data_IF_844291959896
#
_entry.id   IF_844291959896
#
_cell.length_a   1.000
_cell.length_b   1.000
_cell.length_c   1.000
_cell.angle_alpha   90.00
_cell.angle_beta   90.00
_cell.angle_gamma   90.00
#
_symmetry.space_group_name_H-M   'P 1'
#
loop_
_entity.id
_entity.type
_entity.pdbx_description
1 polymer ?
#
# COMPACT_ATOMS: atom_id res chain seq x y z
N UNK A 1 1.17 8.30 -55.76
CA UNK A 1 2.05 7.53 -54.99
C UNK A 1 2.42 8.00 -53.52
N UNK A 2 2.08 7.10 -52.83
CA UNK A 2 1.85 7.41 -51.09
C UNK A 2 2.11 6.20 -50.63
N UNK A 3 3.44 6.21 -49.83
CA UNK A 3 4.32 4.93 -49.02
C UNK A 3 3.05 5.03 -47.57
N UNK A 4 2.49 4.26 -47.28
CA UNK A 4 1.76 4.02 -45.97
C UNK A 4 2.78 3.12 -45.53
N UNK A 5 3.69 3.17 -43.97
CA UNK A 5 4.02 2.17 -43.72
C UNK A 5 3.15 1.87 -42.57
N UNK A 6 2.89 0.37 -42.08
CA UNK A 6 2.02 -0.54 -41.48
C UNK A 6 3.19 -1.20 -39.80
N UNK A 7 3.18 -0.70 -39.12
CA UNK A 7 3.30 -1.03 -38.31
C UNK A 7 2.08 -1.91 -37.40
N UNK A 8 2.74 -3.46 -37.22
CA UNK A 8 1.64 -4.23 -36.73
C UNK A 8 1.45 -4.13 -35.11
N UNK A 9 -0.09 -3.77 -34.87
CA UNK A 9 -0.06 -3.91 -33.35
C UNK A 9 -0.69 -5.37 -32.95
N UNK A 10 0.21 -5.68 -32.19
CA UNK A 10 0.08 -6.59 -31.28
C UNK A 10 -0.91 -6.62 -30.32
N UNK A 11 -2.10 -7.70 -30.67
CA UNK A 11 -3.10 -7.94 -29.41
C UNK A 11 -2.54 -9.12 -28.98
N UNK A 12 -1.96 -8.63 -27.75
CA UNK A 12 -2.01 -10.18 -26.53
C UNK A 12 -3.37 -10.56 -26.17
N UNK A 13 -4.41 -11.88 -26.38
CA UNK A 13 -5.03 -12.55 -26.40
C UNK A 13 -4.82 -13.08 -24.70
N UNK A 14 -5.86 -13.03 -24.01
CA UNK A 14 -5.63 -13.65 -22.79
C UNK A 14 -5.10 -15.33 -22.77
N UNK A 15 -4.23 -16.09 -22.28
CA UNK A 15 -4.91 -17.65 -22.26
C UNK A 15 -5.73 -18.24 -21.67
N UNK A 16 -6.19 -19.24 -22.45
CA UNK A 16 -7.55 -19.67 -22.54
C UNK A 16 -7.34 -21.21 -21.09
N UNK A 17 -8.68 -21.23 -20.54
CA UNK A 17 -8.83 -22.33 -19.51
C UNK A 17 -8.40 -23.40 -19.80
N UNK A 18 -7.99 -24.13 -18.68
CA UNK A 18 -7.20 -25.90 -18.76
C UNK A 18 -8.07 -25.93 -17.47
N UNK A 19 -8.78 -27.15 -17.77
CA UNK A 19 -9.86 -27.86 -16.72
C UNK A 19 -8.74 -28.36 -15.33
N UNK A 20 -9.70 -29.20 -14.35
CA UNK A 20 -8.76 -29.44 -13.17
C UNK A 20 -8.12 -30.53 -13.16
N UNK A 21 -6.49 -30.44 -13.11
CA UNK A 21 -5.95 -31.66 -13.05
C UNK A 21 -5.99 -32.07 -11.77
N UNK A 22 -6.03 -33.38 -11.69
CA UNK A 22 -5.92 -34.27 -9.87
C UNK A 22 -4.48 -33.95 -9.49
N UNK A 23 -4.41 -33.01 -8.64
CA UNK A 23 -2.90 -32.75 -7.72
C UNK A 23 -2.80 -33.82 -6.59
N UNK A 24 -2.26 -34.88 -7.15
CA UNK A 24 -1.58 -35.86 -5.91
C UNK A 24 -0.77 -35.65 -5.36
N UNK A 25 -0.57 -34.56 -4.05
CA UNK A 25 0.52 -34.72 -3.32
C UNK A 25 2.11 -34.43 -3.68
N UNK A 26 2.14 -33.00 -3.08
CA UNK A 26 3.38 -32.38 -3.42
C UNK A 26 4.13 -31.93 -1.57
N UNK A 27 4.40 -32.98 -0.94
CA UNK A 27 4.96 -33.30 0.29
C UNK A 27 6.34 -32.45 0.13
N UNK A 28 7.56 -31.60 0.99
CA UNK A 28 7.94 -30.86 1.20
C UNK A 28 8.96 -30.47 -0.08
N UNK A 29 9.08 -28.77 -0.21
CA UNK A 29 10.05 -27.99 -0.01
C UNK A 29 10.30 -26.83 0.91
N UNK A 30 11.79 -27.73 1.75
CA UNK A 30 11.79 -27.43 3.01
C UNK A 30 13.19 -26.87 2.55
N UNK A 31 13.65 -25.75 2.40
CA UNK A 31 14.62 -25.07 2.29
C UNK A 31 14.41 -23.74 1.67
N UNK A 32 14.61 -22.46 2.34
CA UNK A 32 15.44 -21.61 2.05
C UNK A 32 16.79 -21.35 1.38
N UNK A 33 17.05 -21.63 0.25
CA UNK A 33 18.14 -21.87 -0.60
C UNK A 33 19.14 -20.78 0.12
N UNK A 34 20.64 -21.25 0.76
CA UNK A 34 20.84 -20.75 2.32
C UNK A 34 21.95 -19.77 1.91
N UNK A 35 21.05 -18.15 2.00
CA UNK A 35 21.40 -16.83 1.69
C UNK A 35 22.96 -16.84 2.01
N UNK A 36 23.71 -17.72 2.63
CA UNK A 36 25.10 -17.53 3.06
C UNK A 36 25.97 -17.38 2.09
N UNK A 37 26.13 -18.03 0.94
CA UNK A 37 26.68 -17.59 -0.05
C UNK A 37 26.76 -16.00 -0.31
N UNK A 38 25.58 -15.71 -1.04
CA UNK A 38 25.44 -14.07 -1.34
C UNK A 38 25.91 -13.38 -0.27
N UNK A 39 25.46 -13.32 1.76
CA UNK A 39 25.93 -12.61 2.32
C UNK A 39 27.00 -12.59 2.87
N UNK A 40 28.15 -13.48 2.64
CA UNK A 40 29.42 -13.79 2.68
C UNK A 40 29.90 -12.74 1.53
N UNK A 41 29.06 -12.51 0.40
CA UNK A 41 30.10 -11.74 -0.49
C UNK A 41 29.76 -10.02 -0.61
N UNK A 42 28.58 -10.00 0.42
CA UNK A 42 28.16 -8.76 1.29
C UNK A 42 28.78 -8.29 1.75
N UNK A 43 29.09 -9.18 3.05
CA UNK A 43 30.20 -8.53 4.35
C UNK A 43 31.78 -8.46 3.67
N UNK A 44 32.18 -9.40 2.74
CA UNK A 44 33.28 -8.61 1.96
C UNK A 44 33.72 -7.62 1.10
N UNK A 45 32.50 -7.52 0.47
CA UNK A 45 32.34 -6.18 -0.04
C UNK A 45 32.32 -4.65 0.93
N UNK A 46 31.32 -4.95 2.23
CA UNK A 46 30.74 -4.02 3.28
C UNK A 46 32.53 -3.72 3.95
N UNK A 47 33.15 -4.73 3.98
CA UNK A 47 34.91 -4.54 4.82
C UNK A 47 35.63 -3.46 4.33
N UNK A 48 35.83 -3.50 3.07
CA UNK A 48 36.69 -2.41 2.04
C UNK A 48 35.95 -1.07 2.11
N UNK A 49 34.54 -1.21 2.36
CA UNK A 49 34.29 0.13 2.60
C UNK A 49 34.71 1.52 3.34
N UNK A 50 34.93 2.50 2.77
CA UNK A 50 35.80 3.93 3.88
C UNK A 50 34.23 4.57 4.06
N UNK A 51 34.69 5.86 4.29
CA UNK A 51 33.55 6.83 4.84
C UNK A 51 33.45 7.49 3.60
N UNK A 52 32.68 7.78 3.05
CA UNK A 52 32.45 8.48 1.50
C UNK A 52 32.26 10.16 1.53
N UNK A 53 31.62 10.38 2.95
CA UNK A 53 31.71 11.99 3.13
C UNK A 53 30.00 11.76 3.28
N UNK A 54 29.03 12.35 2.62
CA UNK A 54 27.52 12.43 2.89
C UNK A 54 26.83 11.52 1.94
N UNK A 55 27.91 10.70 1.21
CA UNK A 55 26.95 10.06 0.57
C UNK A 55 26.42 8.38 0.64
N UNK A 56 25.65 8.46 -0.08
CA UNK A 56 24.98 6.90 0.29
C UNK A 56 25.95 5.72 -0.38
N UNK A 57 26.73 4.98 0.40
CA UNK A 57 26.88 3.95 -0.01
C UNK A 57 25.83 2.39 0.09
N UNK A 58 26.09 1.93 -1.50
CA UNK A 58 24.51 1.19 -1.79
C UNK A 58 25.46 -0.38 -2.69
N UNK A 59 24.93 -1.54 -2.07
CA UNK A 59 25.40 -2.64 -2.84
C UNK A 59 24.71 -3.65 -3.07
N UNK A 60 24.58 -4.29 -3.93
CA UNK A 60 23.25 -5.30 -4.34
C UNK A 60 24.37 -6.75 -4.52
N UNK A 61 23.66 -8.31 -4.21
CA UNK A 61 24.10 -9.23 -4.86
C UNK A 61 22.41 -9.68 -5.31
N UNK A 62 22.59 -10.30 -6.61
CA UNK A 62 21.65 -11.71 -7.03
C UNK A 62 21.76 -12.72 -5.62
N UNK A 63 20.30 -12.96 -5.35
CA UNK A 63 20.22 -14.07 -4.91
C UNK A 63 19.18 -15.53 -4.99
N UNK A 64 19.45 -16.86 -4.78
CA UNK A 64 18.47 -17.38 -5.09
C UNK A 64 16.37 -16.78 -4.54
N UNK A 65 15.25 -17.45 -5.19
CA UNK A 65 14.50 -17.01 -5.08
C UNK A 65 14.01 -17.43 -3.18
N UNK A 66 13.96 -16.29 -2.87
CA UNK A 66 13.41 -16.11 -1.30
C UNK A 66 12.34 -15.48 -0.52
N UNK A 67 11.79 -16.12 0.42
CA UNK A 67 10.36 -15.83 0.88
C UNK A 67 10.12 -14.63 1.32
N UNK A 68 9.98 -13.46 1.41
CA UNK A 68 10.28 -11.98 1.70
C UNK A 68 9.85 -11.88 3.07
N UNK A 69 8.14 -12.68 3.13
CA UNK A 69 7.22 -12.71 4.09
C UNK A 69 8.57 -13.73 5.82
N UNK A 70 8.72 -14.90 5.07
CA UNK A 70 9.18 -15.48 6.24
C UNK A 70 10.99 -14.79 6.51
N UNK A 71 11.31 -14.33 5.51
CA UNK A 71 12.39 -13.25 5.96
C UNK A 71 12.49 -12.35 7.28
N UNK A 72 11.26 -11.43 6.43
CA UNK A 72 11.12 -10.22 7.72
C UNK A 72 10.54 -10.78 8.89
N UNK A 73 9.85 -11.86 8.55
CA UNK A 73 9.31 -12.74 10.29
C UNK A 73 10.24 -12.91 11.15
N UNK A 74 11.75 -13.61 10.48
CA UNK A 74 12.89 -14.42 11.28
C UNK A 74 13.88 -13.22 11.51
N UNK A 75 13.46 -11.48 10.78
CA UNK A 75 14.22 -10.63 11.12
C UNK A 75 13.91 -10.03 12.80
N UNK A 76 14.51 -8.98 13.17
CA UNK A 76 14.39 -8.49 14.52
C UNK A 76 13.39 -7.16 14.65
N UNK A 77 12.36 -7.27 15.19
CA UNK A 77 11.61 -6.61 15.21
C UNK A 77 11.84 -4.47 15.64
N UNK A 78 11.01 -3.61 15.42
CA UNK A 78 11.16 -2.45 15.46
C UNK A 78 11.89 -1.44 14.52
N UNK A 79 11.87 -2.16 13.07
CA UNK A 79 12.59 -1.36 11.87
C UNK A 79 12.17 -2.21 10.60
N UNK A 80 11.42 -2.83 10.33
CA UNK A 80 10.81 -3.72 9.27
C UNK A 80 10.27 -3.02 8.60
N UNK A 81 10.54 -3.36 6.98
CA UNK A 81 9.42 -2.73 6.20
C UNK A 81 9.00 -3.67 4.97
N UNK A 82 7.88 -3.86 4.61
CA UNK A 82 7.30 -4.11 3.28
C UNK A 82 6.66 -3.09 2.54
N UNK A 83 6.67 -3.38 1.26
CA UNK A 83 6.26 -2.85 0.05
C UNK A 83 6.27 -3.64 -0.97
N UNK A 84 5.02 -4.31 -2.19
CA UNK A 84 5.35 -5.12 -2.86
C UNK A 84 3.89 -3.96 -3.49
N UNK A 85 4.31 -4.03 -5.27
CA UNK A 85 3.51 -3.47 -6.41
C UNK A 85 1.77 -4.45 -6.42
N UNK A 86 0.83 -3.73 -7.23
CA UNK A 86 -0.41 -4.44 -7.13
C UNK A 86 -0.23 -5.87 -7.69
N UNK A 87 0.63 -6.16 -9.11
CA UNK A 87 0.86 -7.33 -9.79
C UNK A 87 1.89 -7.94 -8.99
N UNK A 88 2.12 -7.46 -8.33
CA UNK A 88 3.37 -8.51 -7.60
C UNK A 88 4.95 -8.73 -8.01
N UNK A 89 4.94 -7.66 -9.62
CA UNK A 89 6.17 -7.52 -9.96
C UNK A 89 7.31 -7.08 -9.49
N UNK A 90 7.00 -6.27 -8.53
CA UNK A 90 8.29 -5.53 -7.95
C UNK A 90 7.76 -5.64 -6.32
N UNK A 91 8.87 -6.37 -5.49
CA UNK A 91 8.72 -5.99 -3.91
C UNK A 91 9.73 -6.20 -3.68
N UNK A 92 9.82 -5.05 -2.72
CA UNK A 92 11.02 -4.46 -1.16
C UNK A 92 10.53 -5.34 0.20
N UNK A 93 11.81 -5.76 0.32
CA UNK A 93 11.68 -6.54 2.31
C UNK A 93 12.71 -5.50 2.61
N UNK A 94 12.48 -4.77 3.95
CA UNK A 94 13.51 -3.90 4.50
C UNK A 94 13.75 -4.33 5.89
N UNK A 95 14.97 -4.22 6.32
CA UNK A 95 15.50 -4.59 7.70
C UNK A 95 16.32 -3.93 8.26
N UNK A 96 16.23 -2.99 9.44
CA UNK A 96 16.64 -2.05 9.72
C UNK A 96 16.75 -0.47 8.91
N UNK A 97 17.32 0.28 9.59
CA UNK A 97 17.12 1.83 8.88
C UNK A 97 18.56 2.30 8.31
N UNK A 98 18.70 2.96 7.58
CA UNK A 98 20.16 3.00 6.35
C UNK A 98 20.09 5.08 6.97
N UNK A 99 18.62 5.18 6.55
CA UNK A 99 18.08 6.37 6.68
C UNK A 99 16.74 7.05 7.28
N UNK A 100 15.74 7.38 7.81
CA UNK A 100 14.72 7.87 8.13
C UNK A 100 14.35 9.03 8.30
N UNK A 101 13.49 9.62 7.17
CA UNK A 101 13.15 11.10 6.98
C UNK A 101 11.42 11.36 7.41
N UNK A 102 11.13 12.19 8.31
CA UNK A 102 9.94 12.47 8.53
C UNK A 102 9.28 13.75 8.80
N UNK A 103 8.21 13.94 8.61
CA UNK A 103 8.04 15.39 9.31
C UNK A 103 6.45 15.23 9.81
N UNK A 104 6.48 15.99 10.60
CA UNK A 104 5.56 16.35 11.94
C UNK A 104 4.22 17.17 10.95
N UNK A 105 4.20 18.05 9.54
CA UNK A 105 3.65 18.34 9.09
C UNK A 105 3.70 18.72 7.50
N UNK A 106 2.50 18.91 6.76
CA UNK A 106 2.54 18.66 5.38
C UNK A 106 3.24 20.05 4.46
N UNK A 107 3.63 21.45 5.07
CA UNK A 107 4.60 22.01 4.88
C UNK A 107 5.83 21.54 4.73
N UNK A 108 6.66 20.92 5.78
CA UNK A 108 7.91 20.22 5.51
C UNK A 108 7.81 19.16 4.32
N UNK A 109 6.70 19.09 3.49
CA UNK A 109 6.87 17.87 3.10
C UNK A 109 8.06 18.41 1.55
N UNK A 110 8.30 19.39 1.22
CA UNK A 110 9.24 19.42 -0.13
C UNK A 110 10.41 19.47 0.15
N UNK A 111 10.89 19.55 1.50
CA UNK A 111 12.49 19.62 2.20
C UNK A 111 12.66 18.04 2.44
N UNK A 112 11.89 17.19 2.73
CA UNK A 112 11.89 15.74 2.93
C UNK A 112 11.93 14.88 1.26
N UNK A 113 10.90 15.52 0.46
CA UNK A 113 11.01 14.88 -0.71
C UNK A 113 12.83 15.33 -1.67
N UNK A 114 13.26 16.45 -1.40
CA UNK A 114 14.23 17.20 -1.88
C UNK A 114 15.22 16.23 -0.97
N UNK A 115 15.19 15.97 -0.03
CA UNK A 115 15.90 14.87 0.80
C UNK A 115 16.22 13.35 0.33
N UNK A 116 15.41 12.74 0.25
CA UNK A 116 14.87 11.69 -0.26
C UNK A 116 15.82 11.50 -1.81
N UNK A 117 15.45 12.85 -2.82
CA UNK A 117 16.29 12.03 -4.30
C UNK A 117 17.61 12.67 -4.02
N UNK A 118 17.95 13.24 -2.93
CA UNK A 118 19.55 13.89 -2.54
C UNK A 118 19.81 12.40 -2.67
N UNK A 119 19.64 11.80 -1.62
CA UNK A 119 19.88 10.47 -0.76
C UNK A 119 20.32 9.26 -1.44
N UNK A 120 19.27 9.18 -2.55
CA UNK A 120 19.17 8.53 -3.28
C UNK A 120 20.03 8.39 -4.40
N UNK A 121 20.35 9.75 -5.23
CA UNK A 121 20.72 9.58 -6.32
C UNK A 121 20.21 9.16 -7.37
N UNK A 122 21.44 8.19 -8.52
CA UNK A 122 21.53 7.61 -9.08
C UNK A 122 21.53 5.77 -8.88
N UNK A 123 21.44 5.50 -7.25
CA UNK A 123 21.04 4.22 -6.52
C UNK A 123 20.37 3.36 -6.62
N UNK A 124 20.21 1.99 -7.14
CA UNK A 124 19.02 0.95 -7.31
C UNK A 124 19.00 0.84 -6.30
N UNK A 125 18.20 1.76 -5.26
CA UNK A 125 17.24 1.35 -3.99
C UNK A 125 16.21 2.37 -3.96
N UNK A 126 15.72 1.92 -2.89
CA UNK A 126 14.23 2.80 -2.58
C UNK A 126 13.72 3.21 -1.02
N UNK A 127 13.42 4.05 -0.93
CA UNK A 127 12.85 4.33 0.38
C UNK A 127 10.86 3.58 0.23
N UNK A 128 10.59 3.23 1.10
CA UNK A 128 9.10 2.75 2.00
C UNK A 128 8.76 3.60 2.81
N UNK A 129 7.81 4.26 2.68
CA UNK A 129 6.78 4.97 2.98
C UNK A 129 5.43 5.60 3.13
N UNK A 130 5.30 6.53 3.79
CA UNK A 130 3.46 7.47 3.32
C UNK A 130 3.41 8.36 4.10
N UNK A 131 2.00 9.02 4.29
CA UNK A 131 1.65 10.04 4.85
C UNK A 131 0.60 9.88 5.47
N UNK A 132 -0.03 10.57 6.60
CA UNK A 132 -1.33 10.33 7.00
C UNK A 132 -2.29 10.92 6.51
N UNK A 133 -3.83 10.57 6.39
CA UNK A 133 -4.90 10.71 5.96
C UNK A 133 -4.65 12.89 5.86
N UNK A 134 -4.72 12.91 7.19
CA UNK A 134 -4.82 14.42 7.47
C UNK A 134 -4.03 15.45 7.61
N UNK A 135 -2.61 14.93 7.19
CA UNK A 135 -1.49 15.67 6.56
C UNK A 135 -1.00 16.03 8.49
N UNK A 136 -1.59 15.24 9.60
CA UNK A 136 -0.93 15.70 10.79
C UNK A 136 -0.25 14.32 11.47
N UNK A 137 0.46 14.46 12.09
CA UNK A 137 1.10 13.93 13.39
C UNK A 137 0.41 12.45 14.28
N UNK A 138 0.27 11.77 14.04
CA UNK A 138 -0.84 10.64 14.87
C UNK A 138 -0.59 10.89 16.07
N UNK A 139 -2.16 10.93 16.80
CA UNK A 139 -2.16 11.01 18.52
C UNK A 139 -3.07 9.68 18.59
N UNK A 140 -3.07 9.56 20.14
CA UNK A 140 -3.61 8.23 20.20
C UNK A 140 -3.19 7.52 20.02
N UNK A 141 -3.95 6.40 19.51
CA UNK A 141 -3.59 4.68 18.96
C UNK A 141 -2.23 5.47 17.71
N UNK A 142 -2.68 6.14 17.03
CA UNK A 142 -1.17 6.44 16.17
C UNK A 142 -0.17 7.50 16.70
N UNK A 143 0.13 7.24 17.86
CA UNK A 143 1.27 8.19 18.90
C UNK A 143 2.30 7.49 17.97
N UNK A 144 3.40 8.42 17.59
CA UNK A 144 4.96 8.27 17.50
C UNK A 144 4.93 7.94 15.76
N UNK A 145 3.59 7.74 15.01
CA UNK A 145 3.35 7.92 13.52
C UNK A 145 3.62 9.50 13.06
N UNK A 146 4.42 9.70 12.54
CA UNK A 146 4.47 11.24 12.22
C UNK A 146 3.67 11.59 10.80
N UNK A 147 3.29 12.66 10.67
CA UNK A 147 2.24 13.21 9.04
C UNK A 147 2.89 12.63 8.18
N UNK A 148 4.24 12.20 7.80
CA UNK A 148 4.97 11.74 7.24
C UNK A 148 6.22 10.79 7.11
N UNK A 149 6.43 9.83 6.48
CA UNK A 149 7.71 9.13 7.04
C UNK A 149 8.03 8.47 5.75
N UNK A 150 9.50 7.87 5.88
CA UNK A 150 10.25 7.35 4.60
C UNK A 150 11.22 6.75 4.98
N UNK A 151 11.28 5.78 5.37
CA UNK A 151 12.45 4.84 5.31
C UNK A 151 13.27 4.41 4.20
N UNK A 152 14.75 4.44 4.59
CA UNK A 152 15.68 3.30 3.11
C UNK A 152 16.18 2.74 4.25
N UNK A 153 15.84 1.20 4.02
CA UNK A 153 16.20 -0.28 4.33
C UNK A 153 17.75 -0.19 4.81
N UNK A 154 18.11 -0.21 5.77
CA UNK A 154 19.82 -0.92 5.88
C UNK A 154 20.19 -2.31 5.47
N UNK A 155 19.26 -2.98 5.35
CA UNK A 155 19.23 -4.43 4.27
C UNK A 155 18.20 -4.36 3.29
N UNK A 156 18.14 -5.18 2.04
CA UNK A 156 17.18 -5.06 1.77
C UNK A 156 16.77 -5.96 0.29
N UNK A 157 16.27 -7.10 0.53
CA UNK A 157 15.66 -7.76 0.07
C UNK A 157 14.22 -7.44 -1.23
N UNK A 158 14.87 -7.47 -2.42
CA UNK A 158 14.07 -6.74 -3.09
C UNK A 158 14.09 -8.17 -4.43
N UNK A 159 12.17 -8.30 -5.03
CA UNK A 159 12.22 -8.78 -6.17
C UNK A 159 11.93 -7.86 -7.10
N UNK A 160 11.89 -8.10 -8.32
CA UNK A 160 12.11 -7.45 -9.67
C UNK A 160 11.82 -8.58 -10.76
N UNK A 161 11.18 -8.03 -11.78
CA UNK A 161 11.11 -9.31 -13.19
C UNK A 161 11.17 -10.32 -12.63
N UNK A 162 10.79 -10.84 -11.57
CA UNK A 162 11.65 -12.56 -11.50
C UNK A 162 12.75 -12.77 -10.59
N UNK A 163 13.74 -11.59 -10.53
CA UNK A 163 15.20 -11.70 -9.84
C UNK A 163 15.17 -11.22 -8.64
N UNK A 164 15.80 -12.13 -7.92
CA UNK A 164 15.64 -11.21 -6.55
C UNK A 164 17.51 -11.23 -6.09
N UNK A 165 17.30 -9.76 -5.26
CA UNK A 165 18.74 -9.38 -4.91
C UNK A 165 18.50 -9.07 -3.79
N UNK A 166 19.82 -8.96 -2.70
CA UNK A 166 20.22 -8.69 -1.54
C UNK A 166 20.87 -7.54 -1.64
N UNK A 167 20.43 -6.42 -1.19
CA UNK A 167 21.06 -5.21 -1.31
C UNK A 167 21.40 -4.89 0.13
N UNK A 168 22.09 -3.73 0.39
CA UNK A 168 22.46 -2.89 1.68
C UNK A 168 22.95 -1.55 1.46
N UNK A 169 22.19 -0.66 2.45
CA UNK A 169 22.51 0.83 2.56
C UNK A 169 23.54 1.05 3.77
N UNK A 170 24.33 1.97 3.31
CA UNK A 170 24.99 2.88 4.69
C UNK A 170 24.58 4.59 4.19
N UNK A 171 24.48 5.05 5.11
CA UNK A 171 24.65 6.59 5.13
C UNK A 171 25.05 7.02 6.53
N UNK A 172 25.94 7.88 6.61
CA UNK A 172 26.56 8.46 7.68
C UNK A 172 27.11 9.76 7.38
N UNK A 173 26.92 10.84 8.52
CA UNK A 173 27.50 12.13 8.63
C UNK A 173 28.65 12.28 8.74
N UNK A 174 29.73 11.30 9.70
CA UNK A 174 30.95 11.31 10.59
C UNK A 174 30.94 10.01 9.84
N UNK A 175 32.55 10.16 10.05
CA UNK A 175 33.76 8.43 10.35
C UNK A 175 33.55 7.70 11.41
N UNK A 176 32.86 8.38 12.37
CA UNK A 176 32.40 7.90 13.59
C UNK A 176 31.31 7.27 13.67
N UNK A 177 30.33 7.78 13.00
CA UNK A 177 28.82 7.51 13.08
C UNK A 177 28.81 6.35 11.66
N UNK A 178 29.87 6.23 10.55
CA UNK A 178 30.58 5.55 9.66
C UNK A 178 30.68 3.90 9.93
N UNK A 179 31.65 4.45 11.00
CA UNK A 179 31.77 3.32 11.61
C UNK A 179 31.04 2.41 12.63
N UNK A 180 30.33 3.19 13.30
CA UNK A 180 29.29 2.52 14.52
C UNK A 180 28.35 1.41 13.14
N UNK A 181 27.81 2.47 12.24
CA UNK A 181 26.83 1.93 11.65
C UNK A 181 27.22 0.75 10.54
N UNK A 182 28.21 0.65 10.13
CA UNK A 182 29.19 -0.10 9.96
C UNK A 182 29.24 -1.66 10.03
N UNK A 183 29.41 -1.82 11.39
CA UNK A 183 29.37 -2.54 12.51
C UNK A 183 27.90 -3.23 12.97
N UNK A 184 27.13 -1.99 12.82
CA UNK A 184 25.56 -2.84 13.18
C UNK A 184 25.03 -3.31 11.60
N UNK A 185 25.32 -2.91 10.54
CA UNK A 185 25.04 -3.42 9.30
C UNK A 185 25.80 -5.06 8.97
N UNK A 186 27.19 -5.33 10.01
CA UNK A 186 27.71 -6.58 9.58
C UNK A 186 27.13 -7.27 10.82
N UNK A 187 26.77 -6.86 11.95
CA UNK A 187 26.21 -7.56 12.80
C UNK A 187 24.79 -8.02 12.34
N UNK A 188 24.26 -7.09 11.76
CA UNK A 188 22.56 -7.53 11.49
C UNK A 188 22.41 -8.48 10.45
N UNK A 189 23.75 -8.64 9.06
CA UNK A 189 23.70 -9.64 7.93
C UNK A 189 24.08 -10.78 8.84
N UNK A 190 25.06 -10.96 9.83
CA UNK A 190 25.72 -12.17 10.45
C UNK A 190 24.21 -12.97 11.45
N UNK A 191 23.49 -12.01 11.99
CA UNK A 191 22.01 -12.14 12.49
C UNK A 191 20.94 -12.90 11.25
N UNK A 192 20.64 -12.46 10.17
CA UNK A 192 19.56 -12.72 9.94
C UNK A 192 20.49 -14.16 9.24
N UNK A 193 21.55 -13.97 8.79
CA UNK A 193 21.87 -15.32 8.32
C UNK A 193 21.38 -16.89 9.18
N UNK A 194 21.85 -16.15 10.35
CA UNK A 194 21.87 -17.14 11.18
C UNK A 194 20.72 -17.68 11.80
N UNK A 195 19.50 -16.72 12.02
CA UNK A 195 18.20 -17.13 12.08
C UNK A 195 17.20 -17.46 10.73
N UNK A 196 17.29 -17.38 9.71
CA UNK A 196 17.06 -18.59 8.56
C UNK A 196 17.34 -20.13 8.22
N UNK A 197 18.62 -20.05 9.53
CA UNK A 197 18.43 -21.61 9.08
C UNK A 197 18.09 -22.34 9.93
N UNK A 198 17.04 -21.25 11.08
CA UNK A 198 16.49 -22.24 12.20
C UNK A 198 14.85 -22.42 11.84
N UNK A 199 14.45 -23.67 12.16
CA UNK A 199 12.85 -23.68 12.47
C UNK A 199 11.80 -22.35 13.04
N UNK A 200 10.89 -21.87 12.22
CA UNK A 200 10.18 -20.78 12.51
C UNK A 200 9.07 -21.77 13.34
N UNK A 201 9.16 -21.24 14.74
CA UNK A 201 7.66 -21.54 15.68
C UNK A 201 7.16 -20.51 15.75
N UNK A 202 5.62 -20.35 15.01
CA UNK A 202 4.89 -19.72 15.25
C UNK A 202 3.70 -19.90 16.21
N UNK A 203 3.18 -19.02 17.30
CA UNK A 203 2.62 -19.13 18.18
C UNK A 203 1.07 -19.13 17.39
N UNK A 204 -0.26 -20.15 17.78
CA UNK A 204 -1.44 -19.94 17.84
C UNK A 204 -2.01 -18.72 18.10
N UNK A 205 -2.40 -17.84 17.45
CA UNK A 205 -3.16 -16.54 17.71
C UNK A 205 -4.46 -17.26 17.75
N UNK A 206 -5.60 -16.58 18.63
CA UNK A 206 -6.47 -16.23 18.36
C UNK A 206 -7.14 -15.18 18.99
N UNK A 207 -8.37 -14.48 18.64
CA UNK A 207 -9.09 -13.24 19.22
C UNK A 207 -9.67 -13.48 20.39
N UNK A 208 -9.36 -12.93 21.50
CA UNK A 208 -9.70 -13.00 22.98
C UNK A 208 -10.78 -12.01 23.24
N UNK A 209 -10.50 -10.95 22.48
CA UNK A 209 -11.68 -9.57 22.49
C UNK A 209 -12.23 -9.05 21.26
N UNK A 210 -13.12 -8.68 20.76
CA UNK A 210 -13.88 -7.92 19.46
C UNK A 210 -14.48 -6.65 20.41
N UNK A 211 -13.85 -5.22 19.98
CA UNK A 211 -14.26 -3.74 20.57
C UNK A 211 -14.25 -3.47 19.08
N UNK A 212 -16.07 -2.97 19.25
CA UNK A 212 -16.52 -2.11 17.73
C UNK A 212 -16.99 -0.71 18.80
N UNK A 213 -16.24 -0.13 17.94
CA UNK A 213 -15.95 1.72 18.82
C UNK A 213 -17.31 2.69 18.01
N UNK A 214 -17.95 1.97 17.27
CA UNK A 214 -18.94 2.58 16.54
C UNK A 214 -19.84 0.91 16.02
N UNK A 215 -21.47 1.11 17.04
CA UNK A 215 -22.69 0.04 16.32
C UNK A 215 -23.33 0.66 15.76
N UNK A 216 -24.35 -0.41 15.21
CA UNK A 216 -25.23 -0.22 14.43
C UNK A 216 -26.28 1.27 14.42
N UNK A 217 -26.84 1.18 15.54
CA UNK A 217 -27.24 2.73 15.74
C UNK A 217 -26.87 3.86 15.11
N UNK A 218 -25.48 4.04 16.42
CA UNK A 218 -24.78 5.38 15.82
C UNK A 218 -23.76 5.42 13.97
N UNK A 219 -24.35 4.35 14.00
CA UNK A 219 -23.73 4.28 11.92
C UNK A 219 -25.37 5.06 11.27
N UNK A 220 -26.21 4.21 11.85
CA UNK A 220 -27.63 4.75 10.95
C UNK A 220 -27.56 5.92 11.11
N UNK A 221 -26.62 6.50 12.44
CA UNK A 221 -27.25 8.12 12.91
C UNK A 221 -26.66 9.02 11.79
N UNK A 222 -25.04 8.74 11.74
CA UNK A 222 -24.25 8.96 11.01
C UNK A 222 -24.60 9.31 9.13
N UNK A 223 -25.15 8.22 9.10
CA UNK A 223 -25.47 7.77 7.11
C UNK A 223 -26.31 8.58 7.14
N UNK A 224 -27.62 9.08 7.93
CA UNK A 224 -28.78 9.89 7.92
C UNK A 224 -28.45 11.17 8.13
N UNK A 225 -27.31 11.44 8.93
CA UNK A 225 -27.14 13.28 9.02
C UNK A 225 -26.13 13.20 7.62
N UNK A 226 -25.24 12.53 7.49
CA UNK A 226 -24.25 12.80 5.89
C UNK A 226 -25.58 13.18 4.63
N UNK A 227 -26.72 12.22 4.65
CA UNK A 227 -27.86 12.14 3.73
C UNK A 227 -28.69 12.94 3.55
N UNK A 228 -28.76 13.83 4.90
CA UNK A 228 -29.27 15.57 5.00
C UNK A 228 -28.54 16.18 4.69
N UNK A 229 -26.68 16.40 5.05
CA UNK A 229 -26.47 17.48 4.46
C UNK A 229 -25.88 17.52 2.43
N UNK A 230 -26.26 15.90 2.22
CA UNK A 230 -26.08 15.80 0.37
C UNK A 230 -27.60 16.00 0.21
N UNK A 231 -28.78 16.20 0.84
CA UNK A 231 -30.07 16.42 0.38
C UNK A 231 -30.20 18.17 -0.09
N UNK A 232 -29.60 18.67 0.82
CA UNK A 232 -28.80 20.27 0.55
C UNK A 232 -27.49 21.02 -0.21
N UNK A 233 -27.42 20.08 -0.86
CA UNK A 233 -26.40 20.11 -1.75
C UNK A 233 -25.26 20.37 -0.98
N UNK A 234 -25.06 20.24 0.19
CA UNK A 234 -23.49 20.88 0.73
C UNK A 234 -22.45 19.68 0.22
N UNK A 235 -22.67 18.51 0.16
CA UNK A 235 -22.10 17.84 -0.07
C UNK A 235 -22.35 16.59 -1.10
N UNK A 236 -21.64 15.99 -2.04
CA UNK A 236 -22.00 15.21 -2.93
C UNK A 236 -21.62 13.65 -2.45
N UNK A 237 -20.64 13.48 -1.84
CA UNK A 237 -20.19 12.09 -1.41
C UNK A 237 -19.47 12.18 0.17
N UNK A 238 -19.50 11.52 1.09
CA UNK A 238 -18.50 11.46 2.26
C UNK A 238 -18.17 9.97 2.51
N UNK A 239 -17.41 9.98 2.76
CA UNK A 239 -16.47 8.37 3.18
C UNK A 239 -16.53 8.39 4.92
N UNK A 240 -17.54 7.45 5.13
CA UNK A 240 -17.46 7.10 6.95
C UNK A 240 -16.91 5.99 6.82
N UNK A 241 -16.13 6.56 7.79
CA UNK A 241 -15.02 5.34 8.57
C UNK A 241 -15.31 4.43 10.20
N UNK A 242 -15.02 3.31 10.41
CA UNK A 242 -15.04 2.87 11.63
C UNK A 242 -13.84 1.88 12.21
N UNK A 243 -13.56 1.65 13.46
CA UNK A 243 -12.43 0.96 13.96
C UNK A 243 -13.08 -0.05 14.37
N UNK A 244 -12.80 -1.36 14.48
CA UNK A 244 -12.91 -2.58 15.77
C UNK A 244 -11.47 -3.10 15.91
N UNK A 245 -11.36 -2.94 17.33
CA UNK A 245 -9.84 -3.07 17.93
C UNK A 245 -10.26 -4.92 18.52
N UNK A 246 -8.76 -5.76 18.02
CA UNK A 246 -9.06 -6.86 18.09
C UNK A 246 -7.81 -6.64 19.45
N UNK A 247 -8.26 -7.96 20.64
CA UNK A 247 -7.53 -8.08 21.37
C UNK A 247 -6.97 -9.10 21.31
N UNK A 248 -5.75 -9.82 21.50
CA UNK A 248 -4.89 -11.25 21.22
C UNK A 248 -4.62 -12.00 22.38
N UNK A 249 -4.50 -13.12 22.12
CA UNK A 249 -3.97 -13.68 23.55
C UNK A 249 -2.61 -13.60 23.74
N UNK A 250 -1.89 -14.00 22.00
CA UNK A 250 -0.65 -14.32 22.03
C UNK A 250 0.16 -13.14 20.90
N UNK A 251 0.98 -12.40 20.96
CA UNK A 251 1.85 -11.72 20.07
C UNK A 251 1.91 -12.44 18.73
N UNK A 252 1.16 -11.14 17.90
CA UNK A 252 0.89 -11.92 16.20
C UNK A 252 2.13 -12.18 15.46
N UNK A 253 2.28 -12.95 15.03
CA UNK A 253 3.53 -13.76 13.73
C UNK A 253 2.94 -12.84 12.09
N UNK A 254 3.18 -11.16 12.64
CA UNK A 254 2.28 -10.17 11.59
C UNK A 254 2.71 -10.26 9.98
N UNK A 255 3.92 -10.67 9.94
CA UNK A 255 4.32 -10.66 8.46
C UNK A 255 3.73 -12.15 7.74
N UNK A 256 3.64 -13.43 8.74
CA UNK A 256 2.79 -14.68 8.11
C UNK A 256 1.07 -14.46 8.11
N UNK A 257 0.54 -13.68 8.88
CA UNK A 257 -1.03 -13.26 8.92
C UNK A 257 -1.10 -11.90 7.87
N UNK A 258 0.02 -11.36 7.15
CA UNK A 258 0.14 -10.38 6.33
C UNK A 258 0.10 -11.02 4.80
N UNK A 259 1.36 -12.15 5.25
CA UNK A 259 0.74 -13.34 3.69
C UNK A 259 -0.07 -13.79 3.25
N UNK A 260 -0.80 -14.42 4.22
CA UNK A 260 -2.33 -15.23 3.76
C UNK A 260 -3.21 -13.96 3.48
N UNK A 261 -3.10 -13.17 4.26
CA UNK A 261 -4.27 -11.94 3.83
C UNK A 261 -4.18 -11.25 2.53
N UNK A 262 -2.55 -11.60 2.13
CA UNK A 262 -2.45 -10.98 0.93
C UNK A 262 -2.44 -11.93 -0.13
N UNK A 263 -2.98 -13.83 -0.02
CA UNK A 263 -3.01 -14.57 -0.78
C UNK A 263 -4.51 -14.54 -1.36
N UNK A 264 -5.46 -14.32 -0.24
CA UNK A 264 -6.82 -14.09 -0.07
C UNK A 264 -7.00 -12.59 -0.84
N UNK A 265 -6.25 -11.85 -1.50
CA UNK A 265 -6.48 -10.81 -1.78
C UNK A 265 -5.52 -10.42 -3.10
N UNK A 266 -5.58 -11.38 -4.02
CA UNK A 266 -4.51 -10.73 -4.94
C UNK A 266 -5.06 -9.90 -5.91
N UNK A 267 -4.58 -9.26 -6.90
CA UNK A 267 -4.27 -7.88 -7.06
C UNK A 267 -4.29 -7.20 -6.47
N UNK A 268 -4.03 -7.03 -5.04
CA UNK A 268 -3.34 -5.59 -4.42
C UNK A 268 -2.06 -5.04 -4.20
N UNK A 269 -1.71 -4.02 -3.79
CA UNK A 269 -0.66 -3.70 -3.06
C UNK A 269 -0.71 -4.55 -1.47
N UNK A 270 1.27 -4.77 -1.16
CA UNK A 270 1.00 -5.27 0.22
C UNK A 270 1.65 -4.43 0.83
N UNK A 271 1.60 -4.19 2.30
CA UNK A 271 2.53 -3.20 2.78
C UNK A 271 2.30 -3.67 4.53
N UNK A 272 4.23 -3.42 4.90
CA UNK A 272 4.29 -3.20 6.14
C UNK A 272 4.90 -2.38 6.70
N UNK A 273 5.14 -1.54 7.64
CA UNK A 273 5.91 -0.22 8.08
C UNK A 273 5.71 -0.10 9.85
N UNK A 274 6.99 -1.14 10.14
CA UNK A 274 7.27 -0.59 11.50
C UNK A 274 7.37 0.76 11.70
N UNK A 275 7.33 0.83 13.17
CA UNK A 275 7.71 1.93 13.83
C UNK A 275 7.97 2.03 15.23
N UNK A 276 8.72 1.58 15.95
CA UNK A 276 9.20 1.47 17.29
C UNK A 276 8.37 -0.36 17.84
N UNK A 277 7.44 -0.07 18.41
CA UNK A 277 6.44 -1.42 19.07
C UNK A 277 5.29 -1.45 17.59
N UNK A 278 5.14 -0.49 17.15
CA UNK A 278 3.79 -0.50 16.18
C UNK A 278 4.04 -0.99 14.91
N UNK A 279 3.34 -1.15 14.17
CA UNK A 279 2.93 -2.02 12.96
C UNK A 279 2.09 -1.44 12.23
N UNK A 280 1.93 -0.81 11.06
CA UNK A 280 1.07 -0.71 10.15
C UNK A 280 0.88 -1.46 8.95
N UNK A 281 -0.14 -2.36 8.47
CA UNK A 281 0.09 -3.15 7.85
C UNK A 281 -1.06 -3.10 6.93
N UNK A 282 -1.10 -3.89 5.70
CA UNK A 282 -2.56 -3.91 4.54
C UNK A 282 -2.32 -4.61 3.07
N UNK A 283 -3.48 -4.75 2.45
CA UNK A 283 -3.62 -5.40 0.88
C UNK A 283 -4.73 -3.99 0.45
N UNK A 284 -4.17 -3.29 -0.12
CA UNK A 284 -4.86 -2.22 -0.98
C UNK A 284 -5.16 -2.48 -2.19
N UNK A 285 -6.11 -2.12 -2.83
CA UNK A 285 -6.42 -2.36 -3.98
C UNK A 285 -6.21 -1.06 -4.67
N UNK A 286 -6.27 -0.22 -3.86
CA UNK A 286 -6.06 1.31 -4.83
C UNK A 286 -5.21 2.14 -5.13
N UNK A 287 -4.65 2.30 -6.32
CA UNK A 287 -3.44 2.84 -6.95
C UNK A 287 -3.62 4.27 -6.44
N UNK A 288 -3.48 5.01 -5.95
CA UNK A 288 -3.03 6.77 -6.20
C UNK A 288 -2.33 7.02 -7.42
N UNK A 289 -1.18 6.81 -7.62
CA UNK A 289 -0.27 6.57 -8.62
C UNK A 289 1.29 6.23 -8.61
N UNK A 290 1.25 6.20 -10.25
CA UNK A 290 3.18 5.62 -10.33
C UNK A 290 3.49 6.33 -11.43
N UNK A 291 4.42 6.80 -11.31
CA UNK A 291 5.32 7.57 -12.14
C UNK A 291 6.95 7.05 -12.14
N UNK A 292 6.95 6.94 -13.22
CA UNK A 292 8.27 6.34 -13.73
C UNK A 292 8.93 7.53 -15.02
N UNK A 293 10.01 8.00 -15.00
CA UNK A 293 10.56 9.75 -15.40
C UNK A 293 9.34 10.26 -15.30
N UNK A 294 9.26 11.18 -16.34
CA UNK A 294 7.97 11.75 -16.76
C UNK A 294 6.29 11.80 -16.93
N UNK A 295 6.09 10.00 -17.21
CA UNK A 295 5.36 9.52 -17.40
C UNK A 295 4.24 8.78 -15.95
N UNK A 296 3.41 9.37 -15.79
CA UNK A 296 2.81 9.32 -14.59
C UNK A 296 1.25 8.21 -14.64
N UNK A 297 1.11 7.44 -14.04
CA UNK A 297 -0.38 6.03 -14.29
C UNK A 297 -1.12 6.47 -12.85
N UNK A 298 -2.31 7.12 -13.51
CA UNK A 298 -3.24 7.07 -11.85
C UNK A 298 -5.01 6.09 -12.83
N UNK A 299 -5.59 6.04 -11.66
CA UNK A 299 -6.82 5.21 -11.84
C UNK A 299 -8.31 5.97 -10.97
N UNK A 300 -9.22 5.89 -11.84
CA UNK A 300 -10.44 6.14 -11.47
C UNK A 300 -11.10 4.47 -11.12
N UNK A 301 -10.88 4.18 -9.87
CA UNK A 301 -11.33 2.83 -9.10
C UNK A 301 -12.69 3.00 -8.30
N UNK A 302 -13.88 3.11 -8.72
CA UNK A 302 -15.31 3.34 -7.69
C UNK A 302 -16.39 2.27 -8.58
N UNK A 303 -17.47 2.67 -7.71
CA UNK A 303 -18.62 1.64 -7.98
C UNK A 303 -18.20 0.27 -7.66
N UNK A 304 -18.80 -0.48 -6.91
CA UNK A 304 -18.76 -1.66 -6.29
C UNK A 304 -19.39 -2.77 -5.99
N UNK A 305 -19.38 -3.87 -6.41
CA UNK A 305 -20.25 -4.84 -6.56
C UNK A 305 -19.37 -5.65 -6.59
N UNK A 306 -20.44 -6.94 -5.46
CA UNK A 306 -20.17 -8.73 -5.03
C UNK A 306 -19.66 -9.07 -6.68
N UNK A 307 -18.58 -10.00 -6.82
CA UNK A 307 -18.48 -10.90 -7.63
C UNK A 307 -19.81 -12.02 -7.69
N UNK A 308 -20.54 -12.57 -8.81
CA UNK A 308 -21.23 -13.40 -8.77
C UNK A 308 -20.59 -14.95 -8.44
N UNK A 309 -21.28 -16.39 -7.72
CA UNK A 309 -21.60 -17.31 -7.38
C UNK A 309 -21.20 -17.77 -9.02
N UNK A 310 -22.08 -17.76 -9.89
CA UNK A 310 -21.97 -18.24 -11.04
C UNK A 310 -22.10 -17.65 -11.95
N UNK A 311 -21.17 -17.71 -13.06
CA UNK A 311 -21.10 -17.13 -14.32
C UNK A 311 -22.15 -15.95 -14.89
N UNK A 312 -23.10 -16.47 -14.68
CA UNK A 312 -24.55 -15.64 -15.69
C UNK A 312 -25.01 -14.47 -14.17
N UNK A 313 -24.85 -15.01 -13.04
CA UNK A 313 -24.87 -13.68 -11.88
C UNK A 313 -23.79 -12.62 -11.93
N UNK A 314 -22.53 -13.24 -12.02
CA UNK A 314 -21.42 -12.49 -12.06
C UNK A 314 -21.38 -11.59 -13.61
N UNK A 315 -21.87 -11.88 -14.40
CA UNK A 315 -22.47 -10.93 -15.76
C UNK A 315 -23.92 -10.07 -15.27
N UNK A 316 -24.66 -10.27 -14.52
CA UNK A 316 -25.70 -9.70 -14.07
C UNK A 316 -25.28 -8.18 -12.95
N UNK A 317 -24.21 -8.63 -12.03
CA UNK A 317 -23.72 -7.85 -11.00
C UNK A 317 -23.07 -7.08 -11.94
N UNK A 318 -22.15 -7.06 -13.29
CA UNK A 318 -21.25 -6.64 -13.94
C UNK A 318 -22.22 -5.92 -14.92
N UNK A 319 -23.32 -6.05 -15.37
CA UNK A 319 -24.84 -5.37 -15.95
C UNK A 319 -25.29 -4.18 -15.01
N UNK A 320 -25.08 -4.26 -13.66
CA UNK A 320 -25.48 -3.35 -12.49
C UNK A 320 -24.32 -2.07 -13.00
N UNK A 321 -23.08 -2.65 -12.59
CA UNK A 321 -22.01 -1.77 -12.63
C UNK A 321 -21.79 -0.75 -13.87
N UNK A 322 -22.26 -1.47 -15.33
CA UNK A 322 -22.39 -0.84 -16.33
C UNK A 322 -23.65 0.18 -16.53
N UNK A 323 -24.80 0.07 -15.85
CA UNK A 323 -25.97 0.77 -15.90
C UNK A 323 -27.08 1.25 -14.87
N UNK A 324 -26.34 1.17 -13.71
CA UNK A 324 -26.63 1.84 -12.53
C UNK A 324 -26.17 3.33 -12.31
N UNK A 325 -26.97 3.85 -12.42
CA UNK A 325 -27.17 5.37 -12.46
C UNK A 325 -26.29 5.95 -11.04
N UNK A 326 -26.69 5.60 -10.06
CA UNK A 326 -25.74 5.83 -8.92
C UNK A 326 -23.96 5.69 -8.84
N UNK A 327 -24.01 4.06 -9.24
CA UNK A 327 -22.90 3.18 -9.50
C UNK A 327 -21.50 4.47 -10.89
N UNK A 328 -22.60 4.72 -12.18
CA UNK A 328 -21.79 5.58 -12.60
C UNK A 328 -21.44 6.84 -12.10
N UNK A 329 -22.54 7.68 -11.74
CA UNK A 329 -21.84 8.90 -11.40
C UNK A 329 -21.07 9.13 -10.05
N UNK A 330 -21.01 7.79 -9.16
CA UNK A 330 -19.65 7.86 -8.53
C UNK A 330 -18.84 7.50 -9.05
N UNK A 331 -18.36 6.95 -9.77
CA UNK A 331 -17.51 6.57 -10.89
C UNK A 331 -16.73 8.24 -11.58
N UNK A 332 -17.98 9.12 -12.33
CA UNK A 332 -17.40 9.99 -12.45
C UNK A 332 -17.30 11.35 -12.10
N UNK A 333 -17.65 11.53 -10.81
CA UNK A 333 -17.20 12.14 -9.67
C UNK A 333 -15.95 11.99 -9.60
N UNK A 334 -15.05 10.45 -9.17
CA UNK A 334 -13.36 9.99 -8.96
C UNK A 334 -13.10 10.60 -10.03
N UNK A 335 -13.31 10.44 -10.99
CA UNK A 335 -12.79 10.17 -12.53
C UNK A 335 -12.72 11.95 -13.06
N UNK A 336 -13.48 12.48 -12.45
CA UNK A 336 -13.76 14.17 -12.80
C UNK A 336 -12.70 15.00 -11.87
N UNK A 337 -12.67 14.35 -10.64
CA UNK A 337 -11.53 15.14 -9.89
C UNK A 337 -10.28 14.89 -10.29
N UNK A 338 -9.97 14.05 -10.12
CA UNK A 338 -8.62 12.92 -10.62
C UNK A 338 -8.01 14.12 -12.09
N UNK A 339 -8.77 13.94 -13.43
CA UNK A 339 -8.39 14.74 -14.12
C UNK A 339 -8.01 16.16 -13.62
N UNK A 340 -9.09 16.65 -12.84
CA UNK A 340 -9.25 18.64 -12.74
C UNK A 340 -7.90 18.18 -12.29
N UNK A 341 -7.59 17.60 -11.01
CA UNK A 341 -6.28 17.67 -9.88
C UNK A 341 -5.24 17.27 -10.79
N UNK A 342 -4.91 16.74 -11.70
CA UNK A 342 -3.74 16.54 -12.16
C UNK A 342 -3.55 17.49 -13.56
N UNK A 343 -4.79 17.80 -14.35
CA UNK A 343 -4.27 18.88 -15.04
C UNK A 343 -3.31 20.16 -15.11
N UNK A 344 -2.83 20.08 -13.84
CA UNK A 344 -2.02 21.53 -13.70
C UNK A 344 -0.48 21.29 -13.56
N UNK A 345 -0.43 20.10 -13.52
CA UNK A 345 0.87 19.23 -13.42
C UNK A 345 1.29 18.69 -15.08
N UNK A 346 -0.12 18.72 -16.02
CA UNK A 346 0.61 17.79 -16.94
C UNK A 346 1.09 18.67 -18.36
N UNK A 347 1.43 18.13 -19.19
CA UNK A 347 1.65 18.44 -20.50
C UNK A 347 0.45 18.07 -21.38
N UNK A 348 0.22 16.65 -21.10
CA UNK A 348 -0.92 15.80 -21.89
C UNK A 348 -1.36 15.00 -21.11
N UNK A 349 -2.39 14.59 -20.69
CA UNK A 349 -3.41 13.38 -20.84
C UNK A 349 -3.55 12.71 -21.75
N UNK A 350 -3.12 11.22 -21.93
CA UNK A 350 -3.49 10.39 -23.03
C UNK A 350 -4.78 10.08 -23.20
N UNK A 351 -5.37 9.97 -24.50
CA UNK A 351 -6.84 9.96 -25.18
C UNK A 351 -6.79 7.91 -24.21
N UNK A 352 -7.20 7.96 -23.65
CA UNK A 352 -7.69 6.88 -22.95
C UNK A 352 -8.85 6.30 -23.77
N UNK A 353 -9.44 4.99 -23.26
CA UNK A 353 -10.36 4.59 -23.26
C UNK A 353 -11.54 5.72 -23.42
N UNK A 354 -12.35 5.87 -23.81
CA UNK A 354 -13.81 7.03 -23.53
C UNK A 354 -14.92 6.40 -22.58
N UNK A 355 -15.23 5.01 -22.53
CA UNK A 355 -15.86 4.19 -21.24
C UNK A 355 -14.36 3.53 -20.36
N UNK A 356 -15.88 3.49 -19.04
CA UNK A 356 -14.97 2.93 -17.96
C UNK A 356 -15.30 1.31 -18.79
N UNK A 357 -13.87 1.02 -17.66
CA UNK A 357 -14.23 -0.64 -17.70
C UNK A 357 -14.42 -1.55 -16.58
N UNK A 358 -14.64 -2.67 -16.85
CA UNK A 358 -14.79 -3.40 -15.26
C UNK A 358 -13.75 -4.15 -14.69
N UNK A 359 -13.08 -3.67 -13.59
CA UNK A 359 -11.96 -4.11 -13.43
C UNK A 359 -13.02 -5.40 -12.24
N UNK A 360 -12.21 -7.10 -12.10
CA UNK A 360 -12.91 -7.90 -11.67
C UNK A 360 -11.42 -8.59 -10.27
N UNK A 361 -11.82 -8.53 -8.98
CA UNK A 361 -11.14 -9.05 -8.01
C UNK A 361 -12.03 -10.10 -7.78
N UNK A 362 -11.08 -10.84 -6.98
CA UNK A 362 -12.10 -12.63 -6.38
C UNK A 362 -13.22 -12.10 -5.96
N UNK A 363 -13.49 -11.39 -5.17
CA UNK A 363 -14.86 -11.15 -4.31
C UNK A 363 -15.46 -9.86 -4.87
N UNK A 364 -15.20 -8.49 -5.39
CA UNK A 364 -15.94 -7.45 -6.21
C UNK A 364 -15.07 -7.44 -7.13
N UNK A 365 -16.35 -6.68 -7.84
CA UNK A 365 -15.42 -5.89 -9.01
C UNK A 365 -15.60 -4.30 -9.01
N UNK A 366 -14.78 -3.80 -10.11
CA UNK A 366 -15.49 -1.97 -9.87
C UNK A 366 -15.40 -2.02 -11.44
N UNK A 367 -15.75 -0.60 -11.41
CA UNK A 367 -16.16 0.26 -12.71
C UNK A 367 -14.17 1.17 -12.93
N UNK A 368 -13.61 1.15 -13.89
CA UNK A 368 -12.17 1.44 -13.59
C UNK A 368 -12.02 2.05 -14.99
N UNK A 369 -11.46 2.91 -14.73
CA UNK A 369 -10.49 3.85 -16.03
C UNK A 369 -9.21 4.56 -15.73
N UNK A 370 -8.02 3.76 -16.78
CA UNK A 370 -6.61 4.26 -16.89
C UNK A 370 -6.59 5.50 -16.94
N UNK A 371 -5.80 6.24 -16.41
CA UNK A 371 -5.46 7.76 -16.68
C UNK A 371 -4.33 7.87 -16.56
N UNK A 372 -3.52 8.18 -17.68
CA UNK A 372 -1.94 8.08 -17.91
C UNK A 372 -1.64 9.55 -18.66
N UNK A 373 -0.48 9.92 -18.12
CA UNK A 373 -0.15 11.39 -18.81
C UNK A 373 1.19 11.67 -18.68
N UNK A 374 1.67 12.85 -19.31
CA UNK A 374 3.10 13.21 -19.13
C UNK A 374 3.26 14.50 -18.02
N UNK A 375 3.82 14.26 -17.50
CA UNK A 375 4.36 15.60 -16.37
C UNK A 375 5.05 16.69 -17.09
N UNK A 376 4.63 17.98 -16.35
CA UNK A 376 5.44 19.13 -16.87
C UNK A 376 7.27 18.93 -16.11
N UNK A 377 8.02 19.57 -16.79
CA UNK A 377 9.40 19.25 -15.93
C UNK A 377 9.42 19.98 -14.83
N UNK A 378 10.06 19.29 -14.14
CA UNK A 378 10.33 19.70 -12.28
C UNK A 378 9.26 19.46 -11.66
N UNK A 379 8.07 18.51 -12.00
CA UNK A 379 7.25 18.17 -11.12
C UNK A 379 7.84 17.13 -10.37
N UNK A 380 7.31 16.99 -9.09
CA UNK A 380 8.26 16.17 -7.86
C UNK A 380 6.94 14.87 -7.39
N UNK A 381 7.06 14.12 -6.77
CA UNK A 381 5.78 13.19 -6.72
C UNK A 381 5.23 13.96 -5.40
N UNK A 382 5.91 14.85 -4.72
CA UNK A 382 4.79 15.37 -3.36
C UNK A 382 3.50 15.99 -3.99
N UNK A 383 4.02 17.26 -4.81
CA UNK A 383 3.13 17.54 -5.85
C UNK A 383 1.65 16.70 -6.70
N UNK A 384 2.23 15.65 -6.98
CA UNK A 384 1.16 15.00 -7.43
C UNK A 384 0.42 14.14 -5.85
N UNK A 385 1.05 14.03 -4.87
CA UNK A 385 0.74 13.22 -3.95
C UNK A 385 -0.57 14.62 -3.20
N UNK A 386 0.00 15.99 -3.05
CA UNK A 386 -1.36 16.98 -2.38
C UNK A 386 -1.65 17.20 -3.40
N UNK A 387 -2.07 16.89 -4.88
CA UNK A 387 -3.11 17.24 -5.41
C UNK A 387 -4.04 16.56 -5.46
N UNK A 388 -3.73 14.79 -5.39
CA UNK A 388 -4.74 13.42 -5.68
C UNK A 388 -5.10 13.26 -4.30
N UNK A 389 -4.53 13.41 -3.48
CA UNK A 389 -5.11 13.22 -2.24
C UNK A 389 -5.57 13.86 -0.85
N UNK A 390 -6.37 13.38 -0.65
CA UNK A 390 -7.21 12.17 0.20
C UNK A 390 -8.28 12.34 -2.10
N UNK A 391 -8.61 11.40 -1.85
CA UNK A 391 -9.42 10.74 -3.13
C UNK A 391 -10.77 10.97 -2.49
N UNK A 392 -12.23 11.50 -3.62
CA UNK A 392 -13.20 10.76 -2.98
C UNK A 392 -13.64 10.05 -3.02
N UNK A 393 -12.54 8.70 -3.71
CA UNK A 393 -12.91 7.34 -3.14
C UNK A 393 -12.63 7.15 -1.25
N UNK A 394 -11.66 7.96 -1.17
CA UNK A 394 -11.36 7.69 0.90
C UNK A 394 -11.96 8.99 1.47
N UNK A 395 -12.53 9.88 0.71
CA UNK A 395 -12.46 11.32 1.67
C UNK A 395 -14.14 11.72 1.33
N UNK A 396 -14.15 11.79 -0.06
CA UNK A 396 -15.72 12.39 -0.26
C UNK A 396 -15.65 13.87 -1.56
N UNK A 397 -16.31 14.29 -1.42
CA UNK A 397 -16.67 15.12 -2.67
C UNK A 397 -17.80 16.55 -1.80
N UNK A 398 -17.70 17.50 -2.09
CA UNK A 398 -16.17 18.38 -2.09
C UNK A 398 -15.02 18.34 -1.57
N UNK A 399 -14.08 17.97 -1.89
CA UNK A 399 -13.01 17.50 -0.95
C UNK A 399 -12.77 17.89 0.76
N UNK A 400 -12.80 19.37 0.34
CA UNK A 400 -12.83 20.16 2.16
C UNK A 400 -13.37 19.65 2.74
N UNK A 401 -15.15 20.31 2.53
CA UNK A 401 -16.02 19.95 2.89
C UNK A 401 -16.15 18.57 3.88
N UNK A 402 -16.30 17.25 2.74
CA UNK A 402 -15.97 16.35 3.20
C UNK A 402 -14.67 15.73 4.38
N UNK A 403 -13.44 16.44 4.20
CA UNK A 403 -12.65 16.14 5.52
C UNK A 403 -12.96 16.96 6.55
N UNK A 404 -13.60 18.60 6.15
CA UNK A 404 -13.66 18.54 7.30
C UNK A 404 -15.01 17.63 8.30
N UNK A 405 -16.34 17.28 8.01
CA UNK A 405 -17.24 16.34 8.67
C UNK A 405 -16.62 15.19 8.63
N UNK A 406 -15.76 14.71 8.21
CA UNK A 406 -15.11 13.72 8.55
C UNK A 406 -14.10 13.45 10.29
N UNK A 407 -13.47 15.21 10.58
CA UNK A 407 -12.81 15.33 11.78
C UNK A 407 -14.07 15.56 12.24
N UNK A 408 -15.06 15.78 12.40
CA UNK A 408 -15.82 16.43 13.52
C UNK A 408 -16.86 14.83 13.70
N UNK A 409 -17.35 14.20 12.79
CA UNK A 409 -18.43 12.74 12.98
C UNK A 409 -17.77 11.65 13.45
N UNK A 410 -16.44 11.47 13.01
CA UNK A 410 -15.62 10.24 13.17
C UNK A 410 -15.42 10.46 15.03
N UNK A 411 -15.41 8.85 15.68
CA UNK A 411 -14.87 8.98 16.97
C UNK A 411 -13.74 8.51 16.51
N UNK A 412 -13.31 7.99 16.00
CA UNK A 412 -11.67 7.61 15.71
C UNK A 412 -9.97 8.68 15.07
N UNK A 413 -9.53 8.44 15.42
CA UNK A 413 -8.72 9.35 14.24
C UNK A 413 -8.30 8.46 13.61
N UNK A 414 -8.15 8.46 12.16
CA UNK A 414 -7.40 8.00 10.94
C UNK A 414 -6.21 7.78 11.06
N UNK A 415 -5.47 8.61 10.83
CA UNK A 415 -4.27 8.48 11.19
C UNK A 415 -3.05 8.08 9.85
N UNK A 416 -2.93 7.34 9.67
CA UNK A 416 -2.09 6.37 8.26
C UNK A 416 -3.22 5.92 7.67
N UNK A 417 -4.02 4.95 8.65
CA UNK A 417 -5.82 4.60 8.06
C UNK A 417 -5.93 5.61 6.58
N UNK A 418 -6.32 5.22 5.78
CA UNK A 418 -6.84 5.96 4.17
C UNK A 418 -5.78 6.92 3.87
N UNK A 419 -4.74 7.02 4.33
CA UNK A 419 -3.66 7.83 4.16
C UNK A 419 -3.23 7.67 2.40
N UNK A 420 -1.68 7.60 2.69
CA UNK A 420 -0.91 6.93 1.64
C UNK A 420 0.27 5.97 1.71
N UNK A 421 0.83 4.90 1.28
CA UNK A 421 1.71 4.56 1.51
C UNK A 421 2.50 3.85 0.17
N UNK A 422 3.72 3.94 -0.14
CA UNK A 422 4.55 3.79 -1.45
C UNK A 422 5.72 3.22 -1.02
N UNK A 423 6.57 3.47 -2.38
CA UNK A 423 7.91 3.65 -2.46
C UNK A 423 8.23 4.43 -3.72
N UNK A 424 9.43 5.00 -2.98
CA UNK A 424 9.85 5.98 -4.05
C UNK A 424 11.53 6.23 -3.95
N UNK A 425 12.09 6.02 -5.36
CA UNK A 425 13.24 6.74 -6.05
C UNK A 425 13.08 7.60 -7.09
N UNK A 426 13.90 8.47 -7.60
CA UNK A 426 14.25 9.81 -8.09
C UNK A 426 13.58 9.16 -9.10
N UNK A 427 13.81 8.39 -10.23
CA UNK A 427 12.88 7.97 -11.69
C UNK A 427 11.80 6.94 -11.51
N UNK A 428 11.65 6.67 -9.99
CA UNK A 428 10.24 5.34 -10.07
C UNK A 428 9.72 5.32 -8.88
N UNK A 429 8.26 6.03 -8.74
CA UNK A 429 7.74 5.92 -7.22
C UNK A 429 6.19 5.46 -7.63
N UNK A 430 5.61 4.67 -6.37
CA UNK A 430 4.25 4.04 -6.59
C UNK A 430 3.64 4.03 -4.98
N UNK A 431 2.49 5.02 -5.41
CA UNK A 431 1.93 4.73 -3.83
C UNK A 431 0.46 4.29 -4.29
N UNK A 432 0.14 3.62 -2.98
CA UNK A 432 -1.31 3.10 -3.09
C UNK A 432 -2.23 4.01 -1.65
N UNK A 433 -3.39 4.63 -2.00
CA UNK A 433 -4.33 4.19 -0.66
C UNK A 433 -4.46 3.10 0.20
N UNK A 434 -3.80 3.94 1.78
CA UNK A 434 -4.06 3.07 2.71
C UNK A 434 -5.12 2.44 3.49
N UNK A 435 -5.87 1.92 2.37
CA UNK A 435 -7.12 1.05 2.90
C UNK A 435 -6.92 -0.59 2.86
N UNK A 436 -8.21 -1.09 3.66
CA UNK A 436 -7.74 -2.39 3.92
C UNK A 436 -6.37 -2.97 4.67
N UNK A 437 -6.43 -1.83 6.07
CA UNK A 437 -5.53 -1.78 6.59
C UNK A 437 -5.35 -2.12 8.00
N UNK A 438 -4.73 -2.32 9.03
CA UNK A 438 -4.57 -2.26 9.92
C UNK A 438 -3.15 -1.93 11.01
N UNK A 439 -3.47 -1.00 12.37
CA UNK A 439 -2.14 -1.24 13.29
C UNK A 439 -2.31 -2.05 14.42
N UNK A 440 -1.19 -2.61 14.34
CA UNK A 440 -0.74 -3.27 15.28
C UNK A 440 -0.15 -2.67 16.22
N UNK A 441 -0.25 -2.98 17.56
CA UNK A 441 0.57 -2.37 19.33
C UNK A 441 -0.09 -3.46 19.69
N UNK A 442 1.50 -4.26 20.33
CA UNK A 442 1.84 -5.36 20.93
C UNK A 442 0.45 -6.58 20.48
N UNK A 443 -0.09 -6.66 21.63
CA UNK A 443 -1.33 -7.77 21.17
C UNK A 443 -2.95 -7.05 21.04
N UNK A 444 -2.63 -6.11 20.41
CA UNK A 444 -4.13 -5.04 20.09
C UNK A 444 -3.94 -4.78 18.56
N UNK A 445 -4.54 -5.32 17.64
CA UNK A 445 -4.99 -5.40 16.09
C UNK A 445 -6.11 -4.54 16.08
N UNK A 446 -6.10 -2.71 15.53
CA UNK A 446 -7.00 -2.38 15.51
C UNK A 446 -7.15 -2.25 13.69
N UNK A 447 -8.31 -2.57 13.54
CA UNK A 447 -8.76 -3.06 12.41
C UNK A 447 -9.90 -1.92 11.69
N UNK A 448 -9.64 -1.21 10.70
CA UNK A 448 -10.24 -0.29 9.92
C UNK A 448 -10.84 -0.32 8.93
N UNK A 449 -12.31 0.44 8.40
CA UNK A 449 -12.87 0.17 7.33
C UNK A 449 -13.98 1.28 7.02
N UNK A 450 -14.13 1.75 5.99
CA UNK A 450 -14.73 2.70 5.80
C UNK A 450 -15.77 2.68 4.04
N UNK A 451 -17.21 3.55 4.43
CA UNK A 451 -17.99 3.24 3.09
C UNK A 451 -17.93 4.49 2.30
N UNK A 452 -18.60 4.58 1.64
CA UNK A 452 -18.67 6.05 0.90
C UNK A 452 -20.47 6.10 0.37
N UNK A 453 -21.02 7.09 1.46
CA UNK A 453 -22.07 7.66 1.77
C UNK A 453 -22.28 8.39 0.52
N UNK A 454 -23.12 8.62 -0.63
CA UNK A 454 -23.74 8.96 -1.04
C UNK A 454 -25.60 9.25 -1.41
N UNK A 455 -25.94 9.92 -2.13
CA UNK A 455 -27.56 9.99 -2.45
C UNK A 455 -28.05 8.57 -2.59
N UNK A 456 -29.22 8.02 -1.99
CA UNK A 456 -29.66 6.75 -1.62
C UNK A 456 -28.95 5.69 -1.66
N UNK A 457 -27.86 6.20 -0.55
CA UNK A 457 -26.87 4.81 0.27
C UNK A 457 -28.14 4.57 1.41
N UNK A 458 -28.24 3.25 1.82
CA UNK A 458 -29.12 2.37 2.89
C UNK A 458 -27.98 2.12 4.11
N UNK A 459 -28.81 2.63 5.13
CA UNK A 459 -27.88 2.10 6.55
C UNK A 459 -27.32 0.87 6.32
N UNK A 460 -28.26 -0.47 6.37
CA UNK A 460 -27.98 -1.26 6.20
C UNK A 460 -27.14 -2.13 5.54
N UNK A 461 -27.20 -1.72 4.15
CA UNK A 461 -26.17 -2.45 3.26
C UNK A 461 -24.99 -2.03 3.67
N UNK A 462 -24.77 -0.44 3.66
CA UNK A 462 -23.57 0.03 4.05
C UNK A 462 -22.97 -0.42 5.33
N UNK A 463 -23.64 -0.65 6.71
CA UNK A 463 -22.71 -1.18 7.55
C UNK A 463 -22.54 -2.94 7.11
N UNK A 464 -23.49 -3.61 6.43
CA UNK A 464 -23.09 -5.10 5.71
C UNK A 464 -21.58 -4.51 5.04
N UNK A 465 -21.27 -4.20 4.60
CA UNK A 465 -19.99 -3.54 3.50
C UNK A 465 -18.98 -3.04 4.53
N UNK A 466 -19.46 -2.60 5.70
CA UNK A 466 -18.01 -2.33 6.35
C UNK A 466 -17.76 -3.80 7.37
N UNK A 467 -18.84 -4.60 7.58
CA UNK A 467 -18.14 -5.63 8.28
C UNK A 467 -17.44 -6.29 7.26
N UNK A 468 -17.92 -6.35 6.37
CA UNK A 468 -17.74 -7.52 4.81
C UNK A 468 -15.64 -7.20 4.81
N UNK A 469 -15.32 -5.82 4.55
CA UNK A 469 -13.99 -5.49 4.55
C UNK A 469 -13.26 -5.99 5.97
N UNK A 470 -13.98 -6.00 7.08
CA UNK A 470 -13.04 -6.13 8.09
C UNK A 470 -12.70 -7.78 7.79
N UNK A 471 -13.57 -8.63 7.70
CA UNK A 471 -13.67 -10.12 7.90
C UNK A 471 -12.53 -10.94 6.89
N UNK A 472 -12.04 -10.29 5.69
CA UNK A 472 -11.14 -10.29 4.85
C UNK A 472 -9.77 -10.54 5.99
N UNK A 473 -9.66 -9.88 6.67
CA UNK A 473 -8.25 -10.19 7.88
C UNK A 473 -8.45 -11.18 9.14
N UNK A 474 -9.89 -11.06 9.54
CA UNK A 474 -10.43 -12.12 10.42
C UNK A 474 -9.88 -13.14 10.15
N UNK A 475 -10.47 -13.56 8.57
CA UNK A 475 -9.94 -14.64 8.23
C UNK A 475 -8.45 -15.69 8.36
N UNK A 476 -7.74 -14.19 7.84
CA UNK A 476 -6.38 -14.63 8.02
C UNK A 476 -5.28 -14.78 8.97
N UNK A 477 -6.48 -14.32 10.47
CA UNK A 477 -5.69 -14.52 11.80
C UNK A 477 -6.22 -15.95 12.08
N UNK A 478 -7.56 -16.43 11.77
CA UNK A 478 -8.31 -17.43 12.36
C UNK A 478 -7.70 -19.18 11.46
N UNK A 479 -6.53 -18.77 10.18
CA UNK A 479 -5.90 -19.66 9.50
C UNK A 479 -4.87 -20.49 10.24
#
# INVERSE_FOLDING_TARGET
>A
MSSVSQYPVSLHQPPGTAGPGRDTGCDRDDATAPLYGPIKSLLNRIKHWSFPGDRLLHVSVPVPATHPFRWLQSAPAGSRGFWQARNGDETIAGVGVAADLSSCRADDHAALWQRIYDIIGDQDTAFIGGFSFDGHSGREDWTGFPAARFVLPAIELNRRAGQYHLGVNLLADSRRDFMARKTRLITMLDRLSQRLAQPMLAPTVSIAQRIDHMDFDTCCQQIDAILALIAQGQLHKVVLARRVDLLLNAPLPAFLVLERWHQSNPGSFCFALENGERLFMGCSPERLFSRTGDRVFTESLAGTVRRGVTDQEDAALERILRQNPKLIHEHELVTRYIRTQLAPWVTRIDTGPDQASIFKLDRIQHRYLPIRATLRQGVRDDQLLAALHPTPAVCGFPRDPARALISRQETTRRGWYSGVVGRVCPRRSEFAVAIRSALLHRDRLLCYSGVGIVEGSDAEAEWNELEAKIESLLAALES
#
